data_IF_124399546083
#
_entry.id   IF_124399546083
#
_cell.length_a   1.000
_cell.length_b   1.000
_cell.length_c   1.000
_cell.angle_alpha   90.00
_cell.angle_beta   90.00
_cell.angle_gamma   90.00
#
_symmetry.space_group_name_H-M   'P 1'
#
loop_
_entity.id
_entity.type
_entity.pdbx_description
1 polymer ?
#
# COMPACT_ATOMS: atom_id res chain seq x y z
N UNK A 1 -2.27 -14.45 11.61
CA UNK A 1 -3.27 -14.87 12.22
C UNK A 1 -4.53 -13.59 11.94
N UNK A 2 -4.14 -12.76 11.42
CA UNK A 2 -5.48 -11.71 11.01
C UNK A 2 -6.00 -11.83 9.82
N UNK A 3 -5.35 -12.64 9.05
CA UNK A 3 -6.06 -13.36 7.57
C UNK A 3 -6.41 -14.41 7.71
N UNK A 4 -6.66 -15.20 8.64
CA UNK A 4 -7.09 -16.13 8.66
C UNK A 4 -8.27 -16.41 9.26
N UNK A 5 -8.19 -15.27 10.30
CA UNK A 5 -9.99 -14.79 10.75
C UNK A 5 -10.48 -14.36 10.24
N UNK A 6 -10.44 -13.27 8.88
CA UNK A 6 -11.03 -12.92 7.85
C UNK A 6 -11.51 -13.66 6.68
N UNK A 7 -10.64 -15.12 7.03
CA UNK A 7 -11.43 -16.05 5.73
C UNK A 7 -12.27 -16.51 6.24
N UNK A 8 -12.31 -17.10 7.15
CA UNK A 8 -13.64 -17.72 8.12
C UNK A 8 -15.05 -17.17 8.01
N UNK A 9 -15.07 -15.56 8.08
CA UNK A 9 -15.71 -14.54 8.20
C UNK A 9 -16.62 -14.26 6.85
N UNK A 10 -15.91 -14.66 5.99
CA UNK A 10 -15.89 -14.27 4.37
C UNK A 10 -16.57 -15.43 3.67
N UNK A 11 -17.46 -15.17 2.80
CA UNK A 11 -17.66 -15.98 1.69
C UNK A 11 -16.93 -15.56 0.56
N UNK A 12 -16.05 -15.15 0.56
CA UNK A 12 -15.37 -14.89 -0.51
C UNK A 12 -14.09 -15.84 -0.57
N UNK A 13 -13.56 -16.15 -1.62
CA UNK A 13 -12.39 -16.55 -1.62
C UNK A 13 -10.82 -15.73 -2.06
N UNK A 14 -10.56 -15.27 -0.82
CA UNK A 14 -9.64 -14.53 -0.62
C UNK A 14 -8.35 -15.35 -0.90
N UNK A 15 -7.31 -14.54 -1.46
CA UNK A 15 -6.29 -15.13 -1.19
C UNK A 15 -4.96 -14.21 -0.68
N UNK A 16 -4.26 -14.63 -0.21
CA UNK A 16 -2.75 -13.28 0.00
C UNK A 16 -1.61 -13.66 -0.72
N UNK A 17 -0.82 -12.94 -1.22
CA UNK A 17 0.54 -13.04 -1.28
C UNK A 17 1.54 -12.16 -0.82
N UNK A 18 2.16 -12.69 -0.11
CA UNK A 18 3.03 -11.93 0.58
C UNK A 18 4.31 -12.12 0.07
N UNK A 19 4.58 -10.94 -0.47
CA UNK A 19 6.15 -10.60 -1.57
C UNK A 19 6.93 -9.78 -0.50
N UNK A 20 8.48 -10.77 -0.03
CA UNK A 20 9.38 -10.31 0.68
C UNK A 20 9.63 -11.52 1.43
N UNK A 21 10.92 -11.09 2.43
CA UNK A 21 11.88 -12.06 3.21
C UNK A 21 12.19 -11.69 4.31
N UNK A 22 12.33 -12.13 5.64
CA UNK A 22 12.70 -11.77 6.84
C UNK A 22 12.81 -12.65 7.78
N UNK A 23 12.98 -12.26 9.12
CA UNK A 23 13.81 -13.04 10.15
C UNK A 23 12.28 -14.45 10.50
N UNK A 24 11.26 -13.61 10.11
CA UNK A 24 9.83 -14.23 10.82
C UNK A 24 9.41 -15.13 9.77
N UNK A 25 9.93 -15.18 8.63
CA UNK A 25 9.29 -16.14 7.41
C UNK A 25 8.72 -17.28 7.75
N UNK A 26 9.73 -18.36 8.38
CA UNK A 26 9.50 -19.21 9.01
C UNK A 26 8.46 -19.65 10.04
N UNK A 27 8.27 -18.84 10.53
CA UNK A 27 6.99 -18.88 11.94
C UNK A 27 5.80 -18.24 10.89
N UNK A 28 6.04 -17.14 10.50
CA UNK A 28 4.34 -16.84 9.32
C UNK A 28 3.98 -17.65 8.50
N UNK A 29 5.30 -18.23 8.21
CA UNK A 29 4.74 -20.00 7.36
C UNK A 29 4.22 -21.03 7.88
N UNK A 30 4.76 -21.25 8.85
CA UNK A 30 3.60 -22.10 9.87
C UNK A 30 2.96 -21.69 10.46
N UNK A 31 2.48 -20.89 10.89
CA UNK A 31 0.72 -20.11 10.88
C UNK A 31 0.00 -19.82 9.92
N UNK A 32 0.67 -19.78 8.51
CA UNK A 32 -0.20 -19.83 7.51
C UNK A 32 -0.10 -21.55 6.89
N UNK A 33 -0.06 -22.53 7.08
CA UNK A 33 0.05 -23.91 7.09
C UNK A 33 -1.66 -24.28 6.87
N UNK A 34 -1.89 -24.92 6.14
CA UNK A 34 -3.39 -25.02 5.77
C UNK A 34 -4.13 -23.90 5.22
N UNK A 35 -3.31 -22.86 4.90
CA UNK A 35 -4.32 -21.85 4.09
C UNK A 35 -3.33 -21.30 2.78
N UNK A 36 -4.59 -20.37 2.01
CA UNK A 36 -4.33 -20.01 0.57
C UNK A 36 -3.20 -18.65 0.67
N UNK A 37 -2.25 -18.94 1.81
CA UNK A 37 -1.14 -17.53 1.70
C UNK A 37 -0.15 -18.09 1.02
N UNK A 38 0.59 -17.64 -0.07
CA UNK A 38 1.61 -17.57 -0.68
C UNK A 38 2.66 -16.59 -0.38
N UNK A 39 3.73 -17.15 0.33
CA UNK A 39 5.03 -16.72 0.50
C UNK A 39 5.55 -16.62 -0.81
N UNK A 40 6.53 -15.41 -1.54
CA UNK A 40 6.86 -15.39 -2.86
C UNK A 40 9.07 -15.17 -2.77
N UNK A 41 9.21 -15.26 -1.45
CA UNK A 41 10.13 -14.28 -1.04
C UNK A 41 10.26 -13.08 -2.03
N UNK A 42 11.89 -12.40 -1.76
CA UNK A 42 11.90 -11.47 -2.42
C UNK A 42 11.75 -11.02 -3.72
N UNK A 43 11.34 -10.47 -4.75
CA UNK A 43 11.05 -9.99 -6.08
C UNK A 43 11.29 -8.69 -5.98
N UNK A 44 12.21 -8.46 -7.68
CA UNK A 44 12.20 -7.52 -8.09
C UNK A 44 11.94 -7.26 -9.63
N UNK A 45 11.91 -5.99 -10.50
CA UNK A 45 11.76 -6.00 -11.60
C UNK A 45 10.59 -6.39 -11.90
N UNK A 46 10.73 -7.10 -13.48
CA UNK A 46 9.45 -7.37 -13.55
C UNK A 46 8.79 -8.54 -12.96
N UNK A 47 8.91 -9.16 -12.24
CA UNK A 47 8.38 -10.50 -11.48
C UNK A 47 7.73 -9.37 -10.05
N UNK A 48 8.00 -8.55 -9.75
CA UNK A 48 7.79 -8.04 -8.66
C UNK A 48 6.32 -6.83 -9.33
N UNK A 49 6.74 -6.76 -10.67
CA UNK A 49 5.75 -5.55 -11.21
C UNK A 49 4.44 -6.48 -11.74
N UNK A 50 4.90 -8.06 -12.28
CA UNK A 50 3.42 -8.72 -12.04
C UNK A 50 2.74 -9.22 -11.15
N UNK A 51 3.30 -9.69 -10.09
CA UNK A 51 2.34 -9.46 -8.51
C UNK A 51 1.53 -8.39 -8.50
N UNK A 52 1.96 -7.36 -8.38
CA UNK A 52 1.09 -5.86 -8.07
C UNK A 52 0.01 -6.27 -9.68
N UNK A 53 0.46 -6.13 -10.54
CA UNK A 53 -0.69 -6.04 -11.56
C UNK A 53 -1.81 -7.33 -11.88
N UNK A 54 -1.67 -8.25 -10.71
CA UNK A 54 -2.01 -9.55 -10.57
C UNK A 54 -3.05 -9.34 -9.70
N UNK A 55 -3.13 -8.72 -8.79
CA UNK A 55 -3.72 -8.15 -7.40
C UNK A 55 -4.86 -7.35 -7.58
N UNK A 56 -5.60 -7.28 -6.98
CA UNK A 56 -6.85 -6.62 -6.39
C UNK A 56 -6.85 -5.24 -5.46
N UNK A 57 -6.19 -5.51 -4.70
CA UNK A 57 -5.61 -4.22 -3.26
C UNK A 57 -4.36 -4.74 -2.64
N UNK A 58 -3.69 -4.06 -2.54
CA UNK A 58 -2.77 -3.60 -1.58
C UNK A 58 -2.60 -3.59 -0.22
N UNK A 59 -2.40 -4.69 1.04
CA UNK A 59 -2.41 -4.33 2.03
C UNK A 59 -0.95 -4.17 2.89
N UNK A 60 -0.72 -2.80 3.57
CA UNK A 60 0.20 -2.42 4.25
C UNK A 60 0.47 -2.06 5.58
N UNK A 61 0.46 -3.28 6.23
CA UNK A 61 0.17 -3.40 7.68
C UNK A 61 1.32 -2.71 8.78
N UNK A 62 2.44 -1.83 7.90
CA UNK A 62 3.96 -1.48 8.94
C UNK A 62 3.06 -0.36 9.51
N UNK A 63 3.68 -0.62 10.42
CA UNK A 63 3.97 0.61 11.80
C UNK A 63 5.34 1.05 11.76
N UNK A 64 6.32 0.92 10.89
CA UNK A 64 7.54 1.69 10.58
C UNK A 64 7.73 1.67 9.41
N UNK A 65 7.32 2.90 9.00
CA UNK A 65 8.03 3.37 7.68
C UNK A 65 8.71 4.71 7.47
N UNK A 66 9.55 4.66 6.55
CA UNK A 66 10.48 6.54 6.73
C UNK A 66 9.86 6.77 5.25
N UNK A 67 9.92 6.04 3.75
CA UNK A 67 8.84 6.71 2.67
C UNK A 67 7.68 6.14 2.18
N UNK A 68 7.38 5.00 2.30
CA UNK A 68 6.42 4.26 1.93
C UNK A 68 6.41 4.02 0.55
N UNK A 69 7.89 3.93 -0.40
CA UNK A 69 7.63 3.52 -1.84
C UNK A 69 6.82 2.63 -1.99
N UNK A 70 6.63 1.80 -1.08
CA UNK A 70 5.57 0.61 -1.71
C UNK A 70 4.27 0.86 -1.51
N UNK A 71 3.74 1.78 -1.31
CA UNK A 71 2.42 2.43 -1.37
C UNK A 71 2.11 3.23 -2.51
N UNK A 72 3.03 4.04 -3.42
CA UNK A 72 3.30 4.61 -4.07
C UNK A 72 3.36 3.58 -5.64
N UNK A 73 4.52 2.67 -5.69
CA UNK A 73 4.44 1.46 -6.27
C UNK A 73 3.27 0.68 -6.69
N UNK A 74 2.59 0.14 -5.33
CA UNK A 74 0.99 -0.38 -5.14
C UNK A 74 -0.29 0.95 -5.94
N UNK A 75 -0.17 1.90 -5.75
CA UNK A 75 -1.24 3.01 -6.54
C UNK A 75 -0.83 3.23 -8.17
N UNK A 76 0.48 3.32 -8.19
CA UNK A 76 0.83 3.67 -9.58
C UNK A 76 0.66 2.41 -10.52
N UNK A 77 0.52 1.13 -9.94
CA UNK A 77 0.24 0.23 -10.16
C UNK A 77 -1.42 0.08 -10.49
N UNK A 78 -2.19 0.65 -9.69
CA UNK A 78 -3.87 0.71 -9.91
C UNK A 78 -4.51 0.15 -9.12
N UNK A 79 -3.84 -0.19 -8.06
CA UNK A 79 -4.39 -0.60 -6.83
C UNK A 79 -4.89 0.36 -5.96
N UNK A 80 -5.88 -0.15 -5.06
CA UNK A 80 -6.18 0.49 -4.06
C UNK A 80 -5.43 -0.26 -2.90
N UNK A 81 -5.41 0.95 -1.92
CA UNK A 81 -4.69 0.33 -1.01
C UNK A 81 -5.18 0.26 0.49
N UNK A 82 -5.11 -0.40 1.36
CA UNK A 82 -5.36 -0.39 2.96
C UNK A 82 -4.09 -0.20 3.71
N UNK A 83 -4.19 0.81 4.16
CA UNK A 83 -2.84 1.52 5.18
C UNK A 83 -3.38 1.46 6.46
N UNK A 84 -2.16 1.58 7.81
CA UNK A 84 -2.86 2.70 8.88
C UNK A 84 -2.73 3.97 8.25
N UNK A 85 -3.04 5.11 9.28
CA UNK A 85 -2.92 6.28 9.00
C UNK A 85 -2.00 7.07 9.90
N UNK A 86 -0.69 6.85 8.87
CA UNK A 86 0.51 6.84 9.31
C UNK A 86 1.14 7.31 8.02
N UNK A 87 2.15 8.21 8.14
CA UNK A 87 3.17 8.41 6.93
C UNK A 87 3.22 8.88 5.82
N UNK A 88 3.94 8.05 4.93
CA UNK A 88 3.27 7.60 3.76
C UNK A 88 1.98 7.53 3.03
N UNK A 89 0.89 6.36 4.11
CA UNK A 89 -0.05 6.28 3.16
C UNK A 89 -1.34 7.54 4.02
N UNK A 90 -0.89 8.31 4.75
CA UNK A 90 -1.75 9.02 5.02
C UNK A 90 -1.85 10.43 4.45
N UNK A 91 -0.33 10.78 3.63
CA UNK A 91 -0.33 11.50 2.67
C UNK A 91 -0.92 11.73 1.13
N UNK A 92 -0.92 10.15 0.79
CA UNK A 92 -1.52 9.86 -0.27
C UNK A 92 -2.90 9.06 -0.80
N UNK A 93 -3.23 8.62 0.25
CA UNK A 93 -4.24 7.76 0.25
C UNK A 93 -5.64 8.37 0.47
N UNK A 94 -6.50 8.57 -0.31
CA UNK A 94 -8.15 9.04 -0.17
C UNK A 94 -9.09 8.50 0.64
N UNK A 95 -9.17 8.11 1.50
CA UNK A 95 -10.25 7.71 1.95
C UNK A 95 -11.72 7.07 1.18
N UNK A 96 -12.00 6.17 1.21
CA UNK A 96 -12.65 5.68 0.14
C UNK A 96 -12.62 5.75 -1.37
N UNK A 97 -11.65 6.50 -1.53
CA UNK A 97 -11.41 6.78 -3.19
C UNK A 97 -10.30 6.29 -3.65
N UNK A 98 -8.94 6.32 -2.98
CA UNK A 98 -7.59 5.74 -3.91
C UNK A 98 -7.69 4.29 -2.76
N UNK A 99 -7.95 4.10 -1.37
CA UNK A 99 -8.08 3.32 -0.35
C UNK A 99 -8.78 3.52 0.77
N UNK A 100 -8.27 2.65 1.63
CA UNK A 100 -8.50 2.93 3.13
C UNK A 100 -7.36 3.34 4.01
N UNK A 101 -7.84 3.75 4.78
CA UNK A 101 -7.02 4.43 6.17
C UNK A 101 -7.47 3.57 7.27
N UNK A 102 -6.86 3.27 8.00
CA UNK A 102 -7.24 2.58 9.81
C UNK A 102 -6.69 3.46 10.58
N UNK A 103 -6.93 4.09 11.71
CA UNK A 103 -6.24 4.32 12.45
C UNK A 103 -5.10 3.76 13.29
N UNK A 104 -3.94 4.10 13.26
CA UNK A 104 -2.59 3.75 13.60
C UNK A 104 -2.76 3.02 14.88
N UNK A 105 -2.16 2.05 15.07
CA UNK A 105 -2.04 0.69 15.92
C UNK A 105 -3.43 -0.06 16.31
N UNK A 106 -4.40 0.32 15.51
CA UNK A 106 -6.07 -0.18 15.80
C UNK A 106 -5.99 -1.20 14.90
N UNK A 107 -5.33 -2.64 15.61
CA UNK A 107 -5.78 -4.29 14.44
C UNK A 107 -6.91 -4.35 14.50
N UNK A 108 -7.74 -4.22 15.18
CA UNK A 108 -9.12 -4.56 15.15
C UNK A 108 -10.06 -4.01 14.03
N UNK A 109 -9.86 -2.44 13.95
CA UNK A 109 -10.08 -1.34 12.46
C UNK A 109 -9.72 -1.81 11.14
N UNK A 110 -8.29 -2.26 11.53
CA UNK A 110 -7.61 -2.64 10.09
C UNK A 110 -8.05 -3.59 9.92
N UNK A 111 -8.19 -4.72 10.71
CA UNK A 111 -8.69 -6.36 9.85
C UNK A 111 -10.07 -5.52 9.34
N UNK A 112 -10.47 -5.52 10.35
CA UNK A 112 -12.61 -4.72 9.15
C UNK A 112 -12.63 -4.48 8.48
N UNK A 113 -11.78 -3.07 8.48
CA UNK A 113 -11.42 -2.42 6.98
C UNK A 113 -11.08 -3.56 5.86
N UNK A 114 -10.63 -4.82 5.98
CA UNK A 114 -9.77 -5.80 4.77
C UNK A 114 -11.43 -6.47 4.88
N UNK A 115 -11.83 -6.98 5.61
CA UNK A 115 -13.14 -7.45 5.98
C UNK A 115 -14.02 -6.72 4.69
N UNK A 116 -14.39 -5.52 5.08
CA UNK A 116 -15.39 -4.90 4.47
C UNK A 116 -14.69 -4.68 2.78
N UNK A 117 -13.86 -4.91 2.55
CA UNK A 117 -13.29 -4.47 1.00
C UNK A 117 -14.66 -5.05 -0.15
N UNK A 118 -14.69 -3.44 -1.04
CA UNK A 118 -15.94 -4.11 -2.01
C UNK A 118 -15.82 -4.94 -2.97
N UNK A 119 -16.35 -5.29 -4.05
CA UNK A 119 -16.23 -5.95 -5.14
C UNK A 119 -15.00 -5.75 -5.84
N UNK A 120 -14.14 -6.45 -6.80
CA UNK A 120 -13.52 -6.59 -7.63
C UNK A 120 -13.50 -5.13 -8.76
N UNK A 121 -14.82 -5.37 -8.97
CA UNK A 121 -15.10 -4.22 -9.79
C UNK A 121 -14.82 -2.35 -9.18
N UNK A 122 -15.63 -2.81 -8.14
CA UNK A 122 -15.54 -1.42 -7.59
C UNK A 122 -13.63 -1.17 -7.09
N UNK A 123 -12.73 -2.29 -7.01
CA UNK A 123 -11.81 -2.59 -6.42
C UNK A 123 -10.82 -1.68 -7.51
N UNK A 124 -11.03 -1.79 -8.70
CA UNK A 124 -10.64 -1.54 -9.79
C UNK A 124 -10.82 -0.13 -10.41
N UNK A 125 -11.97 0.20 -10.40
CA UNK A 125 -12.21 1.96 -10.18
C UNK A 125 -11.13 2.41 -9.36
N UNK A 126 -11.63 2.11 -7.93
CA UNK A 126 -10.60 2.75 -6.89
C UNK A 126 -8.97 2.78 -7.52
N UNK A 127 -8.62 1.86 -7.92
CA UNK A 127 -7.37 1.30 -8.33
C UNK A 127 -6.54 2.38 -9.55
N UNK A 128 -7.42 2.65 -10.85
CA UNK A 128 -7.59 3.39 -11.76
C UNK A 128 -7.35 4.88 -10.93
N UNK A 129 -8.20 5.40 -10.32
CA UNK A 129 -8.22 6.55 -9.84
C UNK A 129 -6.92 6.65 -8.84
N UNK A 130 -6.45 5.87 -8.48
CA UNK A 130 -4.86 6.01 -7.07
C UNK A 130 -3.80 6.43 -7.84
N UNK A 131 -4.12 5.17 -9.30
CA UNK A 131 -3.10 5.47 -10.55
C UNK A 131 -2.62 7.06 -10.83
N UNK A 132 -4.07 7.59 -11.43
CA UNK A 132 -4.10 9.04 -11.51
C UNK A 132 -3.30 10.21 -10.78
N UNK A 133 -4.26 9.69 -9.38
CA UNK A 133 -3.94 10.89 -8.39
C UNK A 133 -2.19 10.61 -7.92
N UNK A 134 -1.40 9.21 -8.28
CA UNK A 134 0.39 9.19 -8.58
C UNK A 134 1.12 9.81 -9.47
N UNK A 135 0.14 9.57 -10.48
CA UNK A 135 0.90 10.15 -12.40
C UNK A 135 1.84 11.84 -11.72
N UNK A 136 0.63 13.19 -11.20
CA UNK A 136 1.02 13.81 -10.71
C UNK A 136 2.37 13.81 -9.51
N UNK A 137 2.42 12.76 -8.99
CA UNK A 137 3.51 13.00 -8.00
C UNK A 137 4.90 12.57 -8.21
N UNK A 138 5.84 13.41 -8.98
CA UNK A 138 7.04 13.04 -9.69
C UNK A 138 8.03 13.87 -8.67
N UNK A 139 9.21 13.29 -9.27
CA UNK A 139 10.40 14.19 -8.67
C UNK A 139 9.92 16.10 -8.83
N UNK A 140 9.78 16.04 -9.85
CA UNK A 140 9.72 17.84 -10.09
C UNK A 140 9.28 18.33 -9.13
N UNK A 141 8.14 18.49 -8.03
CA UNK A 141 7.78 18.82 -7.12
C UNK A 141 8.33 18.69 -5.85
N UNK A 142 8.70 18.00 -5.28
CA UNK A 142 9.85 18.00 -4.18
C UNK A 142 11.29 18.82 -4.56
N UNK A 143 11.69 18.36 -5.63
CA UNK A 143 13.02 19.01 -6.35
C UNK A 143 12.76 21.11 -6.39
N UNK A 144 11.43 21.05 -6.85
CA UNK A 144 11.24 22.85 -6.89
C UNK A 144 10.42 23.16 -5.75
N UNK A 145 10.78 22.37 -4.66
CA UNK A 145 10.57 22.74 -2.89
C UNK A 145 11.29 22.66 -2.49
N UNK A 146 12.46 22.23 -2.22
CA UNK A 146 13.86 22.41 -1.79
C UNK A 146 15.06 23.22 -2.52
N UNK A 147 14.55 23.51 -3.61
CA UNK A 147 15.23 25.20 -4.75
C UNK A 147 14.46 26.10 -4.17
N UNK A 148 13.31 25.89 -3.88
CA UNK A 148 12.31 27.34 -2.87
C UNK A 148 13.04 27.68 -1.74
N UNK A 149 13.33 26.25 -0.99
CA UNK A 149 13.69 26.38 0.34
C UNK A 149 14.95 27.02 0.31
N UNK A 150 15.79 26.63 -0.56
CA UNK A 150 17.18 26.95 -0.91
C UNK A 150 17.40 28.26 -0.82
N UNK A 151 16.81 29.14 -2.01
CA UNK A 151 16.19 30.42 -2.38
C UNK A 151 16.13 31.65 -0.97
N UNK A 152 14.87 31.14 -0.35
CA UNK A 152 14.50 31.35 0.91
C UNK A 152 15.38 31.56 2.14
N UNK A 153 16.60 30.29 2.30
CA UNK A 153 17.55 30.13 3.59
C UNK A 153 18.49 31.01 2.68
N UNK A 154 19.06 31.06 1.47
CA UNK A 154 20.37 31.95 0.97
C UNK A 154 19.31 33.50 0.95
N UNK A 155 18.28 33.71 1.32
CA UNK A 155 17.61 35.13 1.16
C UNK A 155 18.01 35.62 -0.61
N UNK A 156 17.88 34.64 -1.83
CA UNK A 156 18.20 35.11 -2.70
C UNK A 156 16.56 34.68 -3.51
N UNK A 157 16.45 35.99 -4.46
CA UNK A 157 14.64 35.58 -5.13
C UNK A 157 15.33 34.91 -6.25
N UNK A 158 14.00 33.63 -6.25
CA UNK A 158 13.98 32.74 -7.21
C UNK A 158 14.13 33.62 -8.37
N UNK A 159 15.01 32.83 -9.29
CA UNK A 159 14.36 33.35 -10.95
C UNK A 159 13.07 32.80 -11.41
N UNK A 160 12.57 33.53 -12.34
CA UNK A 160 11.33 33.89 -12.78
C UNK A 160 11.49 32.70 -13.97
#
# INVERSE_FOLDING_TARGET
QSYLNIKKEQSRKLKMVIVGDGPDRKRLTEIANGSDVIFTGSLTGQSLAQVYASADAFVFASQIETFGNVVLEAMASGLPVVAYNYASPQRYIKQGITGWLSPFGQVAHFMQTIIQLPEQKVLRCMGTQARQDIESVGWQYPVKQFEQALYHAANIKAAP
#
